data_IF_217416458840
#
_entry.id   IF_217416458840
#
_cell.length_a   1.000
_cell.length_b   1.000
_cell.length_c   1.000
_cell.angle_alpha   90.00
_cell.angle_beta   90.00
_cell.angle_gamma   90.00
#
_symmetry.space_group_name_H-M   'P 1'
#
loop_
_entity.id
_entity.type
_entity.pdbx_description
1 polymer ?
#
# COMPACT_ATOMS: atom_id res chain seq x y z
N UNK A 1 18.06 4.37 -16.53
CA UNK A 1 17.47 3.19 -16.51
C UNK A 1 16.33 3.68 -18.50
N UNK A 2 15.50 4.52 -18.28
CA UNK A 2 14.91 4.80 -19.72
C UNK A 2 15.64 5.33 -20.76
N UNK A 3 16.55 5.48 -20.92
CA UNK A 3 17.65 5.89 -22.12
C UNK A 3 18.68 4.25 -22.87
N UNK A 4 18.59 3.82 -21.49
CA UNK A 4 19.28 2.40 -22.18
C UNK A 4 18.15 1.33 -22.16
N UNK A 5 17.31 1.66 -21.59
CA UNK A 5 16.17 0.31 -22.06
C UNK A 5 16.13 -0.83 -20.47
N UNK A 6 16.86 -0.15 -19.34
CA UNK A 6 16.85 -1.15 -18.34
C UNK A 6 15.73 -1.18 -17.59
N UNK A 7 15.08 -2.17 -17.37
CA UNK A 7 13.94 -2.02 -16.31
C UNK A 7 13.92 -2.61 -15.12
N UNK A 8 15.41 -3.31 -14.82
CA UNK A 8 15.59 -3.91 -13.55
C UNK A 8 16.73 -3.21 -13.10
N UNK A 9 17.82 -2.96 -13.27
CA UNK A 9 18.55 -2.05 -12.18
C UNK A 9 18.46 -0.88 -12.38
N UNK A 10 18.29 -0.46 -11.26
CA UNK A 10 18.11 0.91 -11.21
C UNK A 10 19.24 1.50 -11.34
N UNK A 11 19.94 3.07 -11.21
CA UNK A 11 21.73 3.76 -11.34
C UNK A 11 21.05 5.17 -10.98
N UNK A 12 21.73 5.76 -10.42
CA UNK A 12 21.45 6.99 -9.86
C UNK A 12 23.49 7.44 -9.97
N UNK A 13 23.28 8.38 -10.89
CA UNK A 13 24.94 9.20 -11.26
C UNK A 13 26.03 7.92 -12.05
N UNK A 14 25.40 6.84 -12.12
CA UNK A 14 26.00 5.96 -13.03
C UNK A 14 26.53 4.13 -12.15
N UNK A 15 26.22 5.11 -10.77
CA UNK A 15 25.91 3.96 -9.93
C UNK A 15 25.15 2.88 -9.51
N UNK A 16 24.87 1.60 -9.54
CA UNK A 16 23.86 0.81 -9.20
C UNK A 16 23.21 1.90 -7.93
N UNK A 17 21.96 1.52 -8.17
CA UNK A 17 21.00 1.83 -6.80
C UNK A 17 19.82 0.97 -6.67
N UNK A 18 20.24 0.11 -5.52
CA UNK A 18 19.29 -1.17 -5.03
C UNK A 18 18.98 -0.88 -3.90
N UNK A 19 18.28 0.50 -3.67
CA UNK A 19 18.01 0.86 -2.03
C UNK A 19 16.25 0.44 -1.74
N UNK A 20 15.43 0.66 -3.16
CA UNK A 20 14.11 0.75 -3.62
C UNK A 20 13.76 -0.28 -4.60
N UNK A 21 12.69 -1.12 -4.47
CA UNK A 21 12.02 -1.65 -5.58
C UNK A 21 11.95 -1.32 -6.63
N UNK A 22 11.40 -1.84 -8.13
CA UNK A 22 11.38 -1.17 -8.87
C UNK A 22 9.90 -0.33 -9.89
N UNK A 23 8.93 -0.92 -8.88
CA UNK A 23 7.36 -0.60 -9.29
C UNK A 23 7.42 1.01 -9.58
N UNK A 24 7.74 2.25 -8.62
CA UNK A 24 7.46 3.75 -9.24
C UNK A 24 8.52 3.62 -10.43
N UNK A 25 9.90 3.28 -10.55
CA UNK A 25 10.34 3.16 -11.11
C UNK A 25 9.89 2.98 -12.90
N UNK A 26 9.14 1.24 -12.89
CA UNK A 26 8.67 1.11 -13.63
C UNK A 26 7.36 2.57 -14.45
N UNK A 27 6.40 2.64 -13.38
CA UNK A 27 5.52 3.30 -13.44
C UNK A 27 6.38 4.50 -14.47
N UNK A 28 6.79 5.20 -13.86
CA UNK A 28 7.71 6.31 -14.38
C UNK A 28 8.22 6.50 -16.22
N UNK A 29 8.88 5.21 -16.23
CA UNK A 29 9.13 4.40 -17.43
C UNK A 29 8.00 4.55 -18.67
N UNK A 30 7.31 4.10 -17.84
CA UNK A 30 5.84 3.54 -18.94
C UNK A 30 4.97 5.08 -18.69
N UNK A 31 4.90 5.90 -18.33
CA UNK A 31 4.77 7.52 -18.45
C UNK A 31 5.43 7.88 -19.50
N UNK A 32 6.56 7.56 -19.92
CA UNK A 32 7.68 7.71 -20.54
C UNK A 32 7.73 7.57 -21.72
N UNK A 33 7.06 6.18 -22.06
CA UNK A 33 7.25 5.61 -22.96
C UNK A 33 6.09 6.36 -23.92
N UNK A 34 4.83 6.61 -22.43
CA UNK A 34 3.47 6.96 -23.64
C UNK A 34 3.49 8.32 -24.02
N UNK A 35 4.44 9.12 -23.01
CA UNK A 35 4.75 10.57 -23.71
C UNK A 35 5.11 10.54 -24.99
N UNK A 36 6.55 10.34 -25.07
CA UNK A 36 6.79 9.74 -26.04
C UNK A 36 6.29 9.46 -27.31
N UNK A 37 5.34 8.30 -27.65
CA UNK A 37 4.13 7.86 -28.86
C UNK A 37 3.18 8.95 -28.96
N UNK A 38 3.23 9.80 -28.03
CA UNK A 38 2.19 10.81 -28.31
C UNK A 38 3.07 12.58 -29.12
N UNK A 39 4.26 11.80 -29.21
CA UNK A 39 5.03 13.35 -29.83
C UNK A 39 5.59 14.01 -29.12
N UNK A 40 5.81 13.82 -27.54
CA UNK A 40 6.55 14.50 -26.80
C UNK A 40 8.29 14.50 -27.07
N UNK A 41 9.17 15.42 -26.08
CA UNK A 41 10.25 15.43 -26.51
C UNK A 41 10.69 14.05 -26.05
N UNK A 42 12.05 13.92 -26.47
CA UNK A 42 12.41 12.36 -26.81
C UNK A 42 13.96 12.54 -24.52
N UNK A 43 13.98 13.79 -24.71
CA UNK A 43 14.55 13.39 -23.11
C UNK A 43 13.38 13.90 -22.17
N UNK A 44 13.85 12.72 -21.13
CA UNK A 44 12.88 12.67 -19.57
C UNK A 44 13.26 13.76 -18.94
N UNK A 45 12.13 14.56 -18.40
CA UNK A 45 12.47 15.48 -17.56
C UNK A 45 11.55 15.41 -16.20
N UNK A 46 11.65 16.37 -14.89
CA UNK A 46 10.65 16.21 -13.82
C UNK A 46 9.23 15.81 -14.20
N UNK A 47 9.16 16.15 -14.89
CA UNK A 47 7.20 15.71 -15.25
C UNK A 47 7.01 14.31 -15.41
N UNK A 48 7.52 13.20 -15.81
CA UNK A 48 7.30 11.65 -15.68
C UNK A 48 7.20 11.41 -13.81
N UNK A 49 8.08 11.45 -13.03
CA UNK A 49 8.47 11.57 -12.20
C UNK A 49 7.28 12.08 -11.35
N UNK A 50 7.20 13.66 -11.26
CA UNK A 50 5.97 14.47 -10.87
C UNK A 50 4.55 14.13 -11.02
N UNK A 51 4.28 13.29 -12.47
CA UNK A 51 3.24 12.96 -12.89
C UNK A 51 2.90 11.04 -12.53
N UNK A 52 3.71 10.42 -11.86
CA UNK A 52 4.05 9.46 -11.16
C UNK A 52 3.10 9.41 -9.90
N UNK A 53 4.45 10.20 -9.29
CA UNK A 53 3.23 10.63 -8.53
C UNK A 53 2.06 11.30 -8.21
N UNK A 54 1.55 12.21 -9.07
CA UNK A 54 0.33 12.51 -8.81
C UNK A 54 -0.64 11.35 -9.09
N UNK A 55 -0.49 10.61 -10.41
CA UNK A 55 -0.99 9.59 -10.05
C UNK A 55 -1.57 8.26 -8.54
N UNK A 56 -0.33 8.25 -8.86
CA UNK A 56 -0.45 7.62 -7.29
C UNK A 56 -1.17 8.25 -5.77
N UNK A 57 -0.82 9.32 -6.12
CA UNK A 57 -1.75 10.20 -5.40
C UNK A 57 -3.35 10.32 -4.95
N UNK A 58 -3.58 10.51 -6.35
CA UNK A 58 -5.19 10.60 -6.88
C UNK A 58 -5.42 9.10 -6.76
N UNK A 59 -4.50 7.85 -7.45
CA UNK A 59 -5.26 6.39 -6.97
C UNK A 59 -5.62 6.03 -5.31
N UNK A 60 -4.79 6.51 -4.26
CA UNK A 60 -4.94 6.33 -3.00
C UNK A 60 -5.95 7.11 -2.67
N UNK A 61 -6.41 8.55 -2.67
CA UNK A 61 -7.74 9.16 -2.55
C UNK A 61 -8.65 7.81 -3.06
N UNK A 62 -8.63 8.09 -4.42
CA UNK A 62 -10.06 6.83 -5.04
C UNK A 62 -10.27 5.88 -4.65
N UNK A 63 -8.76 5.49 -4.11
CA UNK A 63 -9.03 3.82 -3.60
C UNK A 63 -9.45 4.29 -1.73
N UNK A 64 -9.14 5.42 -1.05
CA UNK A 64 -9.37 5.78 0.11
C UNK A 64 -11.36 5.83 0.36
N UNK A 65 -11.88 6.70 -0.94
CA UNK A 65 -13.30 6.73 -0.85
C UNK A 65 -13.55 5.38 -1.13
N UNK A 66 -13.12 4.35 -2.49
CA UNK A 66 -13.90 3.34 -2.74
C UNK A 66 -13.93 2.39 -1.69
N UNK A 67 -13.30 2.05 -1.01
CA UNK A 67 -13.00 0.96 -0.04
C UNK A 67 -13.58 1.78 1.44
N UNK A 68 -13.60 3.06 1.52
CA UNK A 68 -14.30 3.21 2.68
C UNK A 68 -15.88 3.57 2.30
N UNK A 69 -16.08 3.56 1.31
CA UNK A 69 -17.73 3.40 1.06
C UNK A 69 -18.25 1.76 1.67
N UNK A 70 -17.09 0.56 1.20
CA UNK A 70 -17.71 -0.56 1.13
C UNK A 70 -17.44 -1.10 2.81
N UNK A 71 -16.61 -0.46 3.31
CA UNK A 71 -16.51 -0.43 4.94
C UNK A 71 -17.73 -0.12 5.70
N UNK A 72 -18.55 1.36 5.80
CA UNK A 72 -19.77 1.58 5.50
C UNK A 72 -20.49 1.18 5.57
N UNK A 73 -20.95 0.51 4.39
CA UNK A 73 -21.54 -0.33 4.22
C UNK A 73 -22.41 -1.81 4.69
N UNK A 74 -21.24 -1.88 5.50
CA UNK A 74 -21.38 -3.29 6.60
C UNK A 74 -21.46 -4.35 5.65
N UNK A 75 -21.65 -4.75 4.50
CA UNK A 75 -21.64 -5.74 3.78
C UNK A 75 -23.19 -5.28 2.68
N UNK A 76 -23.95 -4.54 3.18
CA UNK A 76 -24.82 -4.51 2.03
C UNK A 76 -24.61 -3.03 0.65
N UNK A 77 -26.03 -2.61 0.34
CA UNK A 77 -25.50 -1.56 -0.58
C UNK A 77 -25.49 -0.27 -0.19
N UNK A 78 -23.85 0.84 -0.41
CA UNK A 78 -23.60 2.51 0.11
C UNK A 78 -24.95 2.70 0.08
N UNK A 79 -25.25 3.65 1.45
CA UNK A 79 -26.25 4.49 1.38
C UNK A 79 -25.65 5.62 0.83
N UNK A 80 -26.69 6.65 0.49
CA UNK A 80 -26.30 8.33 0.13
C UNK A 80 -25.53 8.81 1.23
N UNK A 81 -25.50 8.24 2.49
CA UNK A 81 -25.10 8.52 4.08
C UNK A 81 -23.52 8.33 3.81
N UNK A 82 -23.50 7.12 3.35
CA UNK A 82 -21.89 5.97 3.60
C UNK A 82 -20.87 7.07 2.36
N UNK A 83 -21.63 7.06 1.48
CA UNK A 83 -20.83 7.80 -0.04
C UNK A 83 -20.03 9.72 1.01
N UNK A 84 -21.42 9.69 1.29
CA UNK A 84 -20.94 11.33 2.07
C UNK A 84 -19.91 11.01 3.12
N UNK A 85 -19.95 10.22 3.98
CA UNK A 85 -18.93 9.86 4.97
C UNK A 85 -17.66 9.65 4.05
N UNK A 86 -17.26 8.46 3.41
CA UNK A 86 -16.88 8.13 2.61
C UNK A 86 -15.97 9.31 1.67
N UNK A 87 -16.19 9.78 1.51
CA UNK A 87 -16.14 11.37 0.38
C UNK A 87 -15.18 12.45 1.41
N UNK A 88 -15.90 12.63 2.33
CA UNK A 88 -14.91 13.25 3.69
C UNK A 88 -13.39 12.89 4.02
N UNK A 89 -13.66 11.34 4.33
CA UNK A 89 -12.59 10.63 4.55
C UNK A 89 -11.44 10.93 3.25
N UNK A 90 -12.27 10.77 2.14
CA UNK A 90 -10.99 10.58 1.16
C UNK A 90 -10.66 12.18 1.07
N UNK A 91 -11.50 12.72 1.34
CA UNK A 91 -11.35 14.40 1.26
C UNK A 91 -10.00 14.99 2.10
N UNK A 92 -10.11 14.53 3.55
CA UNK A 92 -9.40 14.61 4.65
C UNK A 92 -7.84 13.60 4.25
N UNK A 93 -7.78 12.72 3.23
CA UNK A 93 -6.14 12.57 2.90
C UNK A 93 -5.67 13.42 1.98
N UNK A 94 -6.53 13.23 1.29
CA UNK A 94 -6.15 14.55 -0.10
C UNK A 94 -5.57 16.00 0.25
N UNK A 95 -6.41 16.58 1.74
CA UNK A 95 -6.01 17.67 2.21
C UNK A 95 -5.09 17.37 3.12
N UNK A 96 -4.34 16.18 3.82
CA UNK A 96 -4.12 16.19 4.52
C UNK A 96 -1.97 16.57 4.32
N UNK A 97 -1.53 16.88 4.58
CA UNK A 97 -0.52 18.04 4.25
C UNK A 97 0.98 17.39 3.95
N UNK A 98 1.22 16.13 4.58
CA UNK A 98 1.76 15.32 4.10
C UNK A 98 2.02 14.57 2.73
N UNK A 99 0.75 14.23 2.61
CA UNK A 99 0.09 13.30 1.64
C UNK A 99 0.24 14.05 0.59
N UNK A 100 -0.74 15.16 0.18
CA UNK A 100 -0.90 16.51 -0.53
C UNK A 100 1.04 16.95 -1.13
N UNK A 101 1.56 17.20 -0.07
CA UNK A 101 3.08 17.25 -0.67
C UNK A 101 3.38 16.06 -1.64
N UNK A 102 3.71 14.89 -1.08
CA UNK A 102 4.04 13.44 -1.26
C UNK A 102 3.64 13.25 -2.84
N UNK A 103 2.28 13.28 -2.82
CA UNK A 103 2.11 13.48 -4.14
C UNK A 103 2.57 14.51 -5.72
N UNK A 104 2.63 15.63 -4.78
CA UNK A 104 3.09 16.87 -5.64
C UNK A 104 4.38 16.94 -6.21
N UNK A 105 5.51 16.35 -4.85
CA UNK A 105 6.92 16.69 -5.50
C UNK A 105 7.69 15.38 -5.97
N UNK A 106 6.84 14.21 -6.67
CA UNK A 106 7.91 12.76 -7.04
C UNK A 106 8.17 12.20 -6.11
N UNK A 107 7.49 12.32 -4.47
CA UNK A 107 7.99 11.09 -3.68
C UNK A 107 8.00 10.05 -3.86
N UNK A 108 8.87 8.97 -4.00
CA UNK A 108 8.65 7.64 -4.57
C UNK A 108 7.74 6.69 -3.52
N UNK A 109 7.64 7.04 -2.35
CA UNK A 109 7.07 6.39 -1.72
C UNK A 109 5.36 6.51 -1.74
N UNK A 110 4.63 7.47 -2.06
CA UNK A 110 3.30 7.98 -1.84
C UNK A 110 2.81 6.78 -3.06
N UNK A 111 3.31 5.74 -4.27
CA UNK A 111 2.78 4.86 -4.34
C UNK A 111 2.64 3.60 -3.57
N UNK A 112 3.39 3.30 -2.73
CA UNK A 112 2.54 2.32 -1.50
C UNK A 112 1.19 2.73 -1.25
N UNK A 113 0.37 3.97 -0.64
CA UNK A 113 -0.59 4.37 0.17
C UNK A 113 -1.65 3.60 -0.57
N UNK A 114 -2.05 3.32 -2.06
CA UNK A 114 -3.10 2.97 -2.93
C UNK A 114 -2.99 1.63 -2.38
N UNK A 115 -2.01 0.92 -2.15
CA UNK A 115 -2.08 -0.03 -2.42
C UNK A 115 -2.16 -1.01 -0.84
N UNK A 116 -1.72 -0.29 0.25
CA UNK A 116 -2.48 -0.33 1.47
C UNK A 116 -3.51 -0.07 1.49
N UNK A 117 -3.87 0.79 1.39
CA UNK A 117 -5.53 0.96 1.60
C UNK A 117 -6.49 0.32 1.11
N UNK A 118 -6.43 -0.49 -0.06
CA UNK A 118 -6.98 -1.74 -0.96
C UNK A 118 -6.86 -2.77 -0.43
N UNK A 119 -5.57 -3.22 0.18
CA UNK A 119 -5.17 -4.16 1.23
C UNK A 119 -5.67 -4.81 2.06
N UNK A 120 -5.83 -3.59 2.95
CA UNK A 120 -6.59 -3.27 4.11
C UNK A 120 -8.28 -3.30 4.17
N UNK A 121 -8.72 -2.51 2.77
CA UNK A 121 -10.27 -3.07 3.00
C UNK A 121 -10.44 -4.68 2.35
N UNK A 122 -9.64 -5.43 1.30
CA UNK A 122 -9.78 -6.32 1.21
C UNK A 122 -10.05 -7.53 2.44
N UNK A 123 -8.78 -7.18 3.42
CA UNK A 123 -8.90 -7.89 4.13
C UNK A 123 -10.07 -7.95 5.26
N UNK A 124 -10.08 -6.54 5.25
CA UNK A 124 -11.33 -6.50 6.32
C UNK A 124 -12.48 -7.36 5.58
N UNK A 125 -13.37 -6.72 4.32
CA UNK A 125 -13.65 -7.59 3.66
C UNK A 125 -14.55 -9.36 3.48
N UNK A 126 -12.92 -9.98 3.59
CA UNK A 126 -12.68 -11.07 3.87
C UNK A 126 -13.35 -11.49 5.30
N UNK A 127 -12.90 -10.72 6.38
CA UNK A 127 -13.25 -10.77 7.59
C UNK A 127 -14.69 -10.48 8.24
N UNK A 128 -14.93 -9.96 7.30
CA UNK A 128 -16.59 -9.44 7.40
C UNK A 128 -17.58 -10.35 7.08
N UNK A 129 -16.91 -11.41 6.43
CA UNK A 129 -17.93 -12.97 6.03
C UNK A 129 -18.66 -12.47 4.81
N UNK A 130 -18.40 -11.24 3.72
CA UNK A 130 -19.54 -11.05 2.87
C UNK A 130 -19.53 -12.11 1.68
N UNK A 131 -20.76 -11.84 1.27
CA UNK A 131 -21.35 -13.08 0.71
C UNK A 131 -20.79 -13.08 -0.52
N UNK A 132 -20.40 -14.51 -1.16
CA UNK A 132 -19.71 -14.97 -2.17
C UNK A 132 -18.26 -14.23 -2.57
N UNK A 133 -17.70 -14.60 -3.58
CA UNK A 133 -16.53 -14.32 -4.05
C UNK A 133 -15.50 -13.78 -3.19
N UNK A 134 -14.88 -14.93 -2.35
CA UNK A 134 -14.46 -15.03 -1.27
C UNK A 134 -12.52 -15.24 -1.79
N UNK A 135 -11.96 -16.05 -3.01
CA UNK A 135 -11.12 -15.90 -3.17
C UNK A 135 -10.66 -15.14 -4.13
N UNK A 136 -11.76 -14.06 -4.86
CA UNK A 136 -11.87 -12.53 -5.62
C UNK A 136 -11.20 -11.67 -4.02
N UNK A 137 -11.55 -11.23 -3.42
CA UNK A 137 -11.44 -10.98 -2.26
C UNK A 137 -9.84 -11.18 -1.66
N UNK A 138 -9.61 -12.72 -1.25
CA UNK A 138 -8.12 -12.77 -0.68
C UNK A 138 -7.52 -12.48 -2.57
N UNK A 139 -7.38 -12.97 -3.54
CA UNK A 139 -7.27 -12.23 -4.65
C UNK A 139 -6.21 -10.86 -4.60
N UNK A 140 -7.68 -10.06 -4.46
CA UNK A 140 -7.35 -8.74 -4.39
C UNK A 140 -6.56 -8.03 -3.64
N UNK A 141 -6.39 -8.69 -2.12
CA UNK A 141 -5.96 -8.61 -1.28
C UNK A 141 -4.35 -8.68 -1.02
N UNK A 142 -3.73 -10.00 -1.60
CA UNK A 142 -2.78 -10.39 -1.88
C UNK A 142 -2.14 -9.87 -2.96
N UNK A 143 -2.38 -9.23 -4.00
CA UNK A 143 -2.19 -8.61 -5.54
C UNK A 143 -2.21 -7.00 -5.07
N UNK A 144 -2.84 -6.65 -3.98
CA UNK A 144 -2.59 -5.33 -3.10
C UNK A 144 -0.84 -5.09 -2.36
N UNK A 145 -1.06 -6.78 -1.74
CA UNK A 145 0.16 -6.60 -0.66
C UNK A 145 1.23 -6.81 -1.34
N UNK A 146 1.17 -7.38 -2.45
CA UNK A 146 2.45 -7.61 -3.46
C UNK A 146 2.98 -6.07 -4.54
N UNK A 147 2.04 -5.58 -4.28
CA UNK A 147 2.04 -4.20 -5.09
C UNK A 147 2.65 -3.34 -3.62
N UNK A 148 2.30 -3.26 -2.48
CA UNK A 148 3.12 -2.44 -1.84
C UNK A 148 4.55 -2.97 -1.44
N UNK A 149 4.21 -4.31 -1.56
CA UNK A 149 6.00 -5.07 -1.53
C UNK A 149 7.31 -4.15 -2.50
N UNK A 150 6.47 -4.22 -3.73
CA UNK A 150 6.94 -3.87 -5.18
C UNK A 150 7.10 -2.04 -5.10
N UNK A 151 6.12 -1.49 -4.04
CA UNK A 151 6.37 0.47 -3.98
C UNK A 151 7.52 0.31 -3.19
N UNK A 152 7.72 -0.23 -2.03
CA UNK A 152 8.75 0.01 -0.48
C UNK A 152 9.72 -1.23 -0.10
N UNK A 153 9.05 -1.89 -0.13
CA UNK A 153 9.59 -3.47 -0.27
C UNK A 153 8.96 -3.94 1.04
N UNK A 154 9.58 -4.82 1.95
CA UNK A 154 8.40 -5.90 2.44
C UNK A 154 8.41 -4.76 3.86
N UNK A 155 8.65 -3.93 4.40
CA UNK A 155 8.45 -2.41 5.48
C UNK A 155 6.75 -2.31 5.16
N UNK A 156 6.25 -1.92 3.73
CA UNK A 156 5.23 -2.08 3.51
C UNK A 156 3.84 -3.28 3.76
N UNK A 157 4.52 -4.11 4.30
CA UNK A 157 3.55 -5.30 4.88
C UNK A 157 3.22 -4.94 6.02
N UNK A 158 3.58 -4.37 7.15
CA UNK A 158 3.48 -3.97 8.15
C UNK A 158 1.87 -3.38 8.53
N UNK A 159 1.50 -2.53 7.91
CA UNK A 159 0.17 -2.07 8.31
C UNK A 159 -1.26 -2.90 7.84
N UNK A 160 -0.72 -3.59 6.52
CA UNK A 160 -1.74 -4.98 6.41
C UNK A 160 -1.77 -5.91 7.25
N UNK A 161 -0.43 -6.38 7.79
CA UNK A 161 -0.56 -7.26 8.41
C UNK A 161 -0.70 -6.94 10.17
N UNK A 162 -0.64 -5.64 10.83
CA UNK A 162 -1.25 -5.18 11.94
C UNK A 162 -2.63 -4.89 11.64
N UNK A 163 -3.45 -4.75 10.50
CA UNK A 163 -4.81 -4.95 10.75
C UNK A 163 -5.35 -5.57 10.57
N UNK A 164 -4.79 -7.46 10.30
CA UNK A 164 -5.19 -8.61 10.25
C UNK A 164 -5.21 -8.61 11.72
N UNK A 165 -3.62 -8.79 11.99
CA UNK A 165 -3.65 -8.83 13.86
C UNK A 165 -4.42 -8.18 14.67
N UNK A 166 -4.61 -6.59 14.92
CA UNK A 166 -5.53 -6.29 15.48
C UNK A 166 -7.12 -6.49 15.12
N UNK A 167 -7.31 -6.71 14.14
CA UNK A 167 -8.91 -7.58 13.41
C UNK A 167 -9.28 -9.00 14.32
N UNK A 168 -8.12 -9.53 14.58
CA UNK A 168 -8.35 -10.94 15.43
C UNK A 168 -8.20 -11.13 16.24
N UNK A 169 -7.31 -10.07 17.31
CA UNK A 169 -7.05 -9.82 18.50
C UNK A 169 -8.51 -9.09 18.88
N UNK A 170 -9.37 -8.21 18.49
CA UNK A 170 -10.37 -7.39 18.80
C UNK A 170 -11.85 -8.39 18.76
N UNK A 171 -11.91 -9.44 17.90
CA UNK A 171 -12.73 -10.71 17.81
C UNK A 171 -12.34 -11.49 18.87
N UNK A 172 -11.38 -12.07 19.14
CA UNK A 172 -11.25 -12.72 20.45
C UNK A 172 -11.73 -12.04 22.13
N UNK A 173 -11.50 -10.63 21.81
CA UNK A 173 -11.39 -9.70 22.60
C UNK A 173 -13.53 -9.77 23.19
N UNK A 174 -13.86 -9.29 22.12
CA UNK A 174 -15.19 -9.19 21.67
C UNK A 174 -16.69 -10.60 21.69
N UNK A 175 -15.76 -11.86 21.51
CA UNK A 175 -16.67 -12.66 21.52
C UNK A 175 -17.00 -12.73 23.17
N UNK A 176 -18.56 -12.77 23.36
CA UNK A 176 -18.89 -13.20 25.15
C UNK A 176 -19.21 -14.38 25.45
N UNK A 177 -19.69 -15.28 24.16
CA UNK A 177 -19.90 -16.55 23.95
C UNK A 177 -18.96 -17.71 24.15
N UNK A 178 -17.40 -17.51 23.87
CA UNK A 178 -16.44 -18.30 24.12
C UNK A 178 -16.40 -19.30 25.34
N UNK A 179 -16.19 -20.13 25.43
CA UNK A 179 -15.69 -21.10 26.75
C UNK A 179 -14.62 -20.78 27.30
N UNK A 180 -14.88 -20.04 28.91
CA UNK A 180 -13.35 -19.90 29.92
C UNK A 180 -12.54 -20.57 29.35
N UNK A 181 -12.02 -21.26 28.63
CA UNK A 181 -10.68 -22.10 29.11
C UNK A 181 -9.96 -21.24 27.43
N UNK A 182 -9.47 -19.87 27.46
CA UNK A 182 -8.57 -19.53 26.82
C UNK A 182 -7.45 -20.24 26.31
N UNK A 183 -6.91 -20.37 25.00
CA UNK A 183 -5.96 -20.71 24.68
C UNK A 183 -5.27 -19.33 24.70
N UNK A 184 -4.19 -19.31 26.09
CA UNK A 184 -3.04 -18.31 26.03
C UNK A 184 -2.68 -18.52 24.30
N UNK A 185 -2.10 -19.20 23.76
CA UNK A 185 -1.73 -19.10 22.65
C UNK A 185 -2.12 -18.78 21.08
N UNK A 186 -3.21 -18.13 21.31
CA UNK A 186 -3.49 -17.43 20.61
C UNK A 186 -3.12 -15.56 20.17
N UNK A 187 -3.13 -15.20 21.94
CA UNK A 187 -2.54 -14.12 22.44
C UNK A 187 -1.35 -13.98 22.14
N UNK A 188 -0.47 -15.07 22.20
CA UNK A 188 0.97 -15.37 21.92
C UNK A 188 0.92 -15.52 20.76
N UNK A 189 0.27 -15.53 19.97
CA UNK A 189 0.53 -15.99 18.33
C UNK A 189 -0.13 -14.74 17.59
N UNK A 190 -0.45 -13.86 18.29
CA UNK A 190 -0.97 -12.56 17.41
C UNK A 190 -0.33 -11.47 18.01
N UNK A 191 0.48 -11.48 19.32
CA UNK A 191 1.63 -10.52 19.92
C UNK A 191 3.39 -11.29 19.45
N UNK A 192 3.40 -12.21 19.19
CA UNK A 192 4.57 -13.09 18.52
C UNK A 192 4.29 -12.38 17.38
N UNK A 193 3.49 -13.21 16.66
CA UNK A 193 2.62 -12.50 14.90
C UNK A 193 3.30 -10.93 14.69
N UNK A 194 3.17 -9.73 15.69
CA UNK A 194 2.99 -8.44 15.65
C UNK A 194 4.46 -7.97 15.76
N UNK A 195 4.92 -8.97 16.87
CA UNK A 195 6.44 -8.43 17.45
C UNK A 195 7.44 -8.94 16.26
N UNK A 196 7.41 -10.30 15.47
CA UNK A 196 8.28 -10.99 14.09
C UNK A 196 7.77 -10.00 13.68
N UNK A 197 7.01 -9.71 12.96
CA UNK A 197 6.71 -8.55 11.75
C UNK A 197 7.32 -6.98 12.20
N UNK A 198 7.16 -6.60 13.19
CA UNK A 198 7.85 -5.29 13.44
C UNK A 198 9.48 -5.82 13.53
N UNK A 199 9.93 -6.38 14.23
CA UNK A 199 11.42 -7.53 13.72
C UNK A 199 11.84 -7.16 12.51
N UNK A 200 11.21 -8.33 11.84
CA UNK A 200 11.68 -8.30 10.66
C UNK A 200 11.42 -7.26 9.65
N UNK A 201 11.12 -6.00 10.02
CA UNK A 201 10.60 -4.03 9.51
C UNK A 201 11.61 -4.05 10.09
N UNK A 202 12.37 -4.00 11.59
CA UNK A 202 13.24 -3.28 11.87
C UNK A 202 14.88 -3.83 11.27
N UNK A 203 15.00 -4.88 11.26
CA UNK A 203 16.10 -5.96 10.75
C UNK A 203 15.94 -5.39 9.32
N UNK A 204 15.14 -5.21 8.32
CA UNK A 204 15.05 -4.65 7.37
C UNK A 204 15.66 -3.16 7.18
N UNK A 205 15.41 -2.20 7.73
CA UNK A 205 15.68 -1.03 8.08
C UNK A 205 17.50 -0.97 8.27
N UNK A 206 17.65 -1.37 8.97
CA UNK A 206 19.60 -1.68 9.83
C UNK A 206 20.49 -1.80 8.30
N UNK A 207 19.65 -3.78 7.84
CA UNK A 207 20.34 -4.25 6.45
C UNK A 207 20.29 -3.42 5.24
N UNK A 208 19.17 -2.22 4.78
CA UNK A 208 19.50 -1.16 3.88
C UNK A 208 20.12 -0.07 4.64
N UNK A 209 20.51 -0.12 5.51
CA UNK A 209 20.86 1.13 5.86
C UNK A 209 22.66 0.59 5.71
N UNK A 210 22.94 -0.03 6.29
CA UNK A 210 24.48 -0.88 5.77
C UNK A 210 25.02 -0.76 4.62
N UNK A 211 24.13 -1.41 3.72
CA UNK A 211 24.84 -1.56 2.67
C UNK A 211 24.77 -0.03 1.53
N UNK A 212 24.48 0.84 2.20
CA UNK A 212 24.53 2.24 1.30
C UNK A 212 25.02 2.95 1.78
N UNK A 213 25.99 2.37 3.12
CA UNK A 213 27.17 3.36 3.97
C UNK A 213 28.94 2.88 3.31
N UNK A 214 28.70 1.26 2.17
CA UNK A 214 29.86 0.83 1.60
C UNK A 214 29.92 1.28 0.68
N UNK A 215 30.26 2.23 -0.48
CA UNK A 215 31.03 2.67 -1.43
C UNK A 215 31.51 4.03 -1.21
#
# INVERSE_FOLDING_TARGET
>A
MFQRGDWIVPTVHGETYIAKPPLMYWVQMAIAHARRAMGASPFTDETEVRLAAALAGVAGVLAAFLVGRRLMAEGGAPSARDDALAALGALGLCAGVLYFRSARTGEIDILTAPFVIVAVGALHACWAGAAGGRWARVAVATLAMIGAALAKGPPALLVPGLAVLGGVALTLLTRTDAPRSRPRGAWIGALVGGVLLGALSALSVEDWGGLAGAG
#
